data_IF_976620620728
#
_entry.id   IF_976620620728
#
_cell.length_a   1.000
_cell.length_b   1.000
_cell.length_c   1.000
_cell.angle_alpha   90.00
_cell.angle_beta   90.00
_cell.angle_gamma   90.00
#
_symmetry.space_group_name_H-M   'P 1'
#
loop_
_entity.id
_entity.type
_entity.pdbx_description
1 polymer ?
#
# COMPACT_ATOMS: atom_id res chain seq x y z
N UNK A 1 23.30 11.41 7.35
CA UNK A 1 22.44 11.79 6.11
C UNK A 1 21.97 10.92 5.25
N UNK A 2 22.77 9.64 4.98
CA UNK A 2 22.37 8.66 4.20
C UNK A 2 21.12 7.37 4.75
N UNK A 3 21.18 7.23 6.40
CA UNK A 3 20.28 7.23 6.74
C UNK A 3 18.59 7.63 6.31
N UNK A 4 18.71 9.06 6.72
CA UNK A 4 17.58 9.54 5.84
C UNK A 4 16.82 9.64 4.71
N UNK A 5 18.10 9.00 3.77
CA UNK A 5 17.94 8.86 2.49
C UNK A 5 17.00 7.56 2.34
N UNK A 6 17.56 7.06 3.21
CA UNK A 6 17.04 5.42 3.01
C UNK A 6 15.91 5.03 3.76
N UNK A 7 15.32 5.36 5.00
CA UNK A 7 14.40 5.90 5.48
C UNK A 7 13.59 6.44 4.23
N UNK A 8 13.76 7.64 3.73
CA UNK A 8 12.55 8.09 2.41
C UNK A 8 12.74 6.96 1.42
N UNK A 9 13.76 6.13 0.94
CA UNK A 9 13.62 4.81 0.13
C UNK A 9 12.48 4.09 0.73
N UNK A 10 12.61 3.52 2.03
CA UNK A 10 11.54 2.37 2.51
C UNK A 10 10.80 3.06 2.43
N UNK A 11 10.04 4.06 2.72
CA UNK A 11 8.57 4.91 2.51
C UNK A 11 8.01 4.73 1.39
N UNK A 12 8.94 4.77 0.64
CA UNK A 12 8.56 5.06 -1.30
C UNK A 12 8.49 3.64 -1.55
N UNK A 13 8.51 2.58 -0.93
CA UNK A 13 8.97 0.82 -1.59
C UNK A 13 7.53 0.38 -0.81
N UNK A 14 7.33 0.81 0.85
CA UNK A 14 6.07 0.75 1.39
C UNK A 14 4.40 1.37 0.80
N UNK A 15 4.77 2.53 0.02
CA UNK A 15 3.68 3.07 -0.65
C UNK A 15 3.37 2.64 -1.87
N UNK A 16 4.69 1.71 -2.70
CA UNK A 16 4.00 1.24 -3.99
C UNK A 16 3.96 -0.12 -3.85
N UNK A 17 4.62 -0.92 -2.87
CA UNK A 17 4.77 -2.40 -3.10
C UNK A 17 3.79 -3.57 -2.16
N UNK A 18 3.36 -2.42 -1.00
CA UNK A 18 2.77 -3.30 0.24
C UNK A 18 1.35 -2.55 -0.26
N UNK A 19 0.16 -3.34 -0.64
CA UNK A 19 -1.62 -3.05 -0.77
C UNK A 19 -2.04 -2.55 0.07
N UNK A 20 -1.53 -2.67 1.74
CA UNK A 20 -2.52 -1.94 2.59
C UNK A 20 -2.12 -1.13 2.97
N UNK A 21 -0.25 -0.16 2.46
CA UNK A 21 0.21 1.02 2.94
C UNK A 21 -0.29 1.59 1.35
N UNK A 22 -0.86 1.49 0.50
CA UNK A 22 -1.22 1.94 -1.00
C UNK A 22 -1.97 3.25 -0.63
N UNK A 23 -1.96 4.39 -1.47
CA UNK A 23 -2.82 5.49 -1.72
C UNK A 23 -4.06 4.62 -2.26
N UNK A 24 -5.82 4.22 -1.88
CA UNK A 24 -6.62 4.25 -2.06
C UNK A 24 -6.94 4.96 -3.60
N UNK A 25 -7.51 3.63 -4.74
CA UNK A 25 -7.53 4.44 -6.03
C UNK A 25 -8.49 5.31 -6.09
N UNK A 26 -9.72 5.34 -4.97
CA UNK A 26 -10.87 6.02 -5.85
C UNK A 26 -10.71 7.18 -4.65
N UNK A 27 -10.13 7.08 -3.34
CA UNK A 27 -10.03 8.31 -2.91
C UNK A 27 -7.62 8.19 -1.96
N UNK A 28 -7.45 8.87 -2.84
CA UNK A 28 -5.58 9.05 -2.82
C UNK A 28 -5.32 9.99 -1.32
N UNK A 29 -6.48 10.40 -0.61
CA UNK A 29 -6.12 10.59 0.80
C UNK A 29 -6.37 9.53 2.02
N UNK A 30 -6.75 8.44 1.74
CA UNK A 30 -6.77 7.33 2.73
C UNK A 30 -6.28 6.25 1.59
N UNK A 31 -5.30 5.68 2.92
CA UNK A 31 -4.82 4.03 2.47
C UNK A 31 -5.76 3.04 2.60
N UNK A 32 -5.33 2.03 1.51
CA UNK A 32 -5.80 1.02 1.49
C UNK A 32 -6.25 0.16 2.91
N UNK A 33 -5.68 0.19 3.98
CA UNK A 33 -5.77 0.00 5.15
C UNK A 33 -6.84 0.41 6.22
N UNK A 34 -6.49 2.18 5.72
CA UNK A 34 -7.94 3.14 6.57
C UNK A 34 -8.81 3.14 5.79
N UNK A 35 -9.08 2.73 3.97
CA UNK A 35 -10.58 1.87 4.09
C UNK A 35 -11.34 0.67 4.33
N UNK A 36 -10.27 -0.11 5.00
CA UNK A 36 -10.42 -1.46 5.28
C UNK A 36 -10.82 -1.23 6.90
N UNK A 37 -10.10 -0.71 7.44
CA UNK A 37 -10.72 -0.21 8.87
C UNK A 37 -12.16 0.56 9.27
N UNK A 38 -12.33 1.26 7.81
CA UNK A 38 -13.51 2.30 8.10
C UNK A 38 -14.65 1.16 7.91
N UNK A 39 -14.84 0.40 6.96
CA UNK A 39 -15.92 -1.02 7.08
C UNK A 39 -15.60 -1.68 8.44
N UNK A 40 -14.61 -2.69 9.15
CA UNK A 40 -14.52 -3.24 10.09
C UNK A 40 -12.98 -3.46 10.89
N UNK A 41 -12.72 -3.23 12.03
CA UNK A 41 -11.46 -2.47 12.73
C UNK A 41 -10.53 -3.90 12.73
N UNK A 42 -10.53 -5.19 12.48
CA UNK A 42 -10.09 -6.17 12.71
C UNK A 42 -10.44 -6.86 10.97
N UNK A 43 -10.29 -6.30 10.08
CA UNK A 43 -10.56 -6.19 8.44
C UNK A 43 -8.86 -6.57 7.76
N UNK A 44 -8.59 -7.54 7.24
CA UNK A 44 -7.06 -7.50 6.71
C UNK A 44 -7.23 -8.18 5.57
N UNK A 45 -6.51 -7.99 4.75
CA UNK A 45 -5.87 -8.99 3.59
C UNK A 45 -5.57 -9.95 3.88
N UNK A 46 -5.64 -10.79 3.54
CA UNK A 46 -4.66 -12.24 3.64
C UNK A 46 -3.97 -12.50 2.34
N UNK A 47 -4.65 -12.33 0.82
CA UNK A 47 -4.06 -12.51 -0.27
C UNK A 47 -4.52 -12.24 -1.63
N UNK A 48 -3.73 -11.83 -1.91
CA UNK A 48 -4.24 -11.12 -3.29
C UNK A 48 -3.24 -11.43 -4.54
N UNK A 49 -4.06 -12.16 -6.00
CA UNK A 49 -3.37 -12.09 -6.70
C UNK A 49 -3.45 -11.39 -7.80
N UNK A 50 -3.02 -10.93 -8.78
CA UNK A 50 -2.66 -9.74 -9.96
C UNK A 50 -2.23 -10.66 -11.30
N UNK A 51 -2.98 -11.09 -12.09
CA UNK A 51 -2.80 -11.20 -13.30
C UNK A 51 -2.39 -10.10 -14.44
N UNK A 52 -1.68 -10.14 -15.14
CA UNK A 52 -1.50 -8.78 -16.10
C UNK A 52 -1.16 -9.71 -17.62
N UNK A 53 -1.75 -9.54 -18.56
CA UNK A 53 -1.63 -10.10 -20.15
C UNK A 53 0.05 -9.18 -20.75
N UNK A 54 0.35 -8.10 -20.16
CA UNK A 54 1.82 -7.79 -20.41
C UNK A 54 3.03 -7.99 -19.18
N UNK A 55 4.08 -8.99 -20.40
CA UNK A 55 5.10 -8.90 -19.15
C UNK A 55 6.00 -7.90 -19.51
N UNK A 56 5.84 -7.26 -18.91
CA UNK A 56 7.22 -6.16 -18.36
C UNK A 56 7.68 -6.73 -17.53
#
# INVERSE_FOLDING_TARGET
MVERIAEGRMKKFYKEQCLLMQEFIQDSKLSVADYLHQADADCTVLAFNRFTLRAE
#
